data_IF_148714782731
#
_entry.id   IF_148714782731
#
_cell.length_a   1.000
_cell.length_b   1.000
_cell.length_c   1.000
_cell.angle_alpha   90.00
_cell.angle_beta   90.00
_cell.angle_gamma   90.00
#
_symmetry.space_group_name_H-M   'P 1'
#
loop_
_entity.id
_entity.type
_entity.pdbx_description
1 polymer ?
#
# COMPACT_ATOMS: atom_id res chain seq x y z
N UNK A 1 -19.55 5.19 -1.92
CA UNK A 1 -18.82 4.25 -1.88
C UNK A 1 -17.66 4.25 -3.14
N UNK A 2 -16.56 4.80 -2.20
CA UNK A 2 -15.64 4.72 -3.65
C UNK A 2 -15.56 3.21 -4.16
N UNK A 3 -15.99 3.44 -5.82
CA UNK A 3 -15.46 2.18 -6.55
C UNK A 3 -14.13 1.58 -6.54
N UNK A 4 -13.18 0.95 -5.97
CA UNK A 4 -12.04 0.43 -5.79
C UNK A 4 -11.56 -0.27 -4.72
N UNK A 5 -11.39 0.36 -3.62
CA UNK A 5 -10.98 0.15 -2.33
C UNK A 5 -12.20 -1.32 -1.71
N UNK A 6 -11.28 -2.24 -0.77
CA UNK A 6 -11.76 -2.77 0.19
C UNK A 6 -12.64 -1.84 1.24
N UNK A 7 -13.54 -2.02 1.92
CA UNK A 7 -13.85 -1.90 3.08
C UNK A 7 -13.80 -2.79 4.41
N UNK A 8 -12.98 -1.43 5.27
CA UNK A 8 -12.86 -2.69 6.61
C UNK A 8 -12.92 -1.88 7.23
N UNK A 9 -13.67 -3.27 8.17
CA UNK A 9 -14.96 -2.91 9.45
C UNK A 9 -13.96 -2.39 11.06
N UNK A 10 -13.96 -1.64 11.76
CA UNK A 10 -13.51 -1.06 12.75
C UNK A 10 -12.55 -2.13 13.48
N UNK A 11 -13.01 -3.59 13.27
CA UNK A 11 -12.23 -4.46 13.92
C UNK A 11 -11.32 -5.42 13.33
N UNK A 12 -11.32 -5.02 11.83
CA UNK A 12 -10.34 -5.72 11.05
C UNK A 12 -9.46 -4.77 10.29
N UNK A 13 -9.18 -3.37 11.03
CA UNK A 13 -8.09 -2.79 10.84
C UNK A 13 -7.43 -3.05 11.72
N UNK A 14 -5.67 -3.71 11.02
CA UNK A 14 -4.93 -4.11 11.82
C UNK A 14 -3.36 -3.23 11.90
N UNK A 15 -3.77 -2.28 11.01
CA UNK A 15 -2.37 -1.14 10.75
C UNK A 15 -2.55 -0.30 12.38
N UNK A 16 -1.82 -0.04 12.78
CA UNK A 16 -1.34 0.82 14.03
C UNK A 16 -1.05 2.13 13.33
N UNK A 17 -1.32 3.49 13.39
CA UNK A 17 -0.85 4.74 13.24
C UNK A 17 0.35 5.08 12.57
N UNK A 18 1.55 4.23 12.80
CA UNK A 18 2.66 4.12 12.79
C UNK A 18 3.04 4.03 11.60
N UNK A 19 2.17 2.28 11.64
CA UNK A 19 2.32 1.46 10.18
C UNK A 19 1.58 2.45 9.32
N UNK A 20 0.36 2.69 9.26
CA UNK A 20 -0.81 3.33 8.27
C UNK A 20 0.00 5.07 7.61
N UNK A 21 0.83 5.62 8.79
CA UNK A 21 1.70 6.81 8.30
C UNK A 21 2.61 6.36 7.28
N UNK A 22 3.51 5.39 7.11
CA UNK A 22 4.21 4.48 6.62
C UNK A 22 3.97 4.20 5.11
N UNK A 23 2.57 3.24 5.23
CA UNK A 23 2.20 2.80 4.25
C UNK A 23 1.76 4.37 3.11
N UNK A 24 0.88 5.57 3.93
CA UNK A 24 0.86 6.62 3.19
C UNK A 24 2.27 6.87 2.69
N UNK A 25 2.90 7.45 3.44
CA UNK A 25 4.44 7.55 3.03
C UNK A 25 5.06 7.29 1.52
N UNK A 26 5.09 5.80 1.75
CA UNK A 26 5.45 4.94 0.70
C UNK A 26 4.60 4.96 -0.68
N UNK A 27 2.79 5.32 -0.60
CA UNK A 27 2.21 5.66 -1.74
C UNK A 27 2.26 6.29 -1.90
N UNK A 28 2.11 8.02 -1.42
CA UNK A 28 2.05 9.15 -1.45
C UNK A 28 3.36 10.01 -1.15
N UNK A 29 4.45 9.87 -1.49
CA UNK A 29 5.77 9.96 -1.01
C UNK A 29 6.34 11.52 -1.09
N UNK A 30 5.42 12.63 -2.26
CA UNK A 30 5.53 13.92 -1.97
C UNK A 30 4.57 14.52 -1.73
N UNK A 31 3.48 14.03 -0.86
CA UNK A 31 2.13 14.89 -0.11
C UNK A 31 3.16 15.02 1.32
N UNK A 32 2.42 15.77 1.76
CA UNK A 32 2.59 16.46 2.92
C UNK A 32 1.35 15.49 3.87
N UNK A 33 2.18 14.38 4.34
CA UNK A 33 1.35 13.36 5.65
C UNK A 33 0.94 14.07 7.00
N UNK A 34 -0.37 13.98 7.05
CA UNK A 34 -0.26 14.57 8.77
C UNK A 34 0.15 13.49 9.96
N UNK A 35 0.19 14.39 10.94
CA UNK A 35 0.53 13.29 12.23
C UNK A 35 -0.04 12.71 12.71
N UNK A 36 1.20 11.52 12.85
CA UNK A 36 0.45 10.04 13.58
C UNK A 36 -0.38 9.95 14.44
N UNK A 37 -0.55 11.49 15.33
CA UNK A 37 -1.37 11.36 16.28
C UNK A 37 -2.55 12.27 15.60
N UNK A 38 -2.66 12.67 14.66
CA UNK A 38 -4.17 13.15 13.26
C UNK A 38 -4.77 12.52 12.41
N UNK A 39 -3.82 10.93 12.35
CA UNK A 39 -4.72 10.26 11.68
C UNK A 39 -5.65 9.58 12.42
N UNK A 40 -6.91 9.17 11.93
CA UNK A 40 -8.22 9.32 12.24
C UNK A 40 -8.09 7.31 11.94
N UNK A 41 -9.50 6.54 12.01
CA UNK A 41 -9.45 5.06 12.02
C UNK A 41 -9.55 4.92 10.44
N UNK A 42 -10.70 6.10 9.93
CA UNK A 42 -10.29 6.02 8.80
C UNK A 42 -9.37 5.82 7.73
N UNK A 43 -8.52 6.67 8.17
CA UNK A 43 -7.27 6.95 7.28
C UNK A 43 -6.08 5.60 7.55
N UNK A 44 -6.56 5.11 8.91
CA UNK A 44 -6.08 3.44 8.72
C UNK A 44 -6.76 2.51 7.68
N UNK A 45 -8.05 2.82 7.82
CA UNK A 45 -8.73 1.29 6.78
C UNK A 45 -8.37 1.55 5.49
N UNK A 46 -8.25 3.15 5.14
CA UNK A 46 -7.91 3.55 4.19
C UNK A 46 -6.12 3.27 3.50
N UNK A 47 -5.52 2.94 4.71
CA UNK A 47 -4.21 2.79 4.39
C UNK A 47 -4.10 1.33 4.25
N UNK A 48 -4.74 0.82 4.97
CA UNK A 48 -4.59 -0.73 4.90
C UNK A 48 -5.88 -1.42 3.82
N UNK A 49 -6.36 -0.65 2.92
CA UNK A 49 -6.84 -1.07 1.86
C UNK A 49 -6.37 -0.73 0.56
N UNK A 50 -5.42 0.53 0.36
CA UNK A 50 -4.65 0.61 -0.07
C UNK A 50 -3.12 -0.51 -0.24
N UNK A 51 -2.99 -0.56 0.76
CA UNK A 51 -1.84 -1.96 0.82
C UNK A 51 -2.24 -2.81 0.44
N UNK A 52 -3.39 -3.37 0.72
CA UNK A 52 -4.00 -4.93 -0.28
C UNK A 52 -4.19 -4.75 -1.68
N UNK A 53 -4.32 -3.21 -1.97
CA UNK A 53 -4.59 -2.98 -3.47
C UNK A 53 -3.41 -3.01 -4.42
N UNK A 54 -1.80 -2.80 -3.49
CA UNK A 54 -0.88 -2.69 -4.14
C UNK A 54 -0.70 -4.14 -4.10
N UNK A 55 -0.49 -5.08 -3.06
CA UNK A 55 -0.12 -6.44 -3.82
C UNK A 55 -0.66 -7.40 -4.50
N UNK A 56 -2.44 -6.37 -4.48
CA UNK A 56 -3.32 -7.41 -5.76
C UNK A 56 -2.49 -6.80 -7.29
N UNK A 57 -2.03 -5.72 -6.81
CA UNK A 57 -1.65 -4.62 -8.41
C UNK A 57 -0.20 -5.50 -9.04
N UNK A 58 0.53 -5.60 -7.65
CA UNK A 58 1.97 -6.47 -7.98
C UNK A 58 1.44 -8.03 -8.53
N UNK A 59 1.01 -8.53 -7.87
CA UNK A 59 0.14 -9.85 -8.58
C UNK A 59 -0.16 -9.99 -9.66
N UNK A 60 -1.00 -8.96 -10.00
CA UNK A 60 -1.30 -8.55 -11.51
C UNK A 60 -0.81 -8.12 -12.21
N UNK A 61 0.34 -7.23 -12.27
CA UNK A 61 1.28 -6.73 -12.82
C UNK A 61 2.39 -7.91 -13.45
N UNK A 62 2.80 -8.76 -12.60
CA UNK A 62 3.80 -10.23 -12.88
C UNK A 62 4.42 -10.10 -14.32
N UNK A 63 5.22 -8.85 -14.26
CA UNK A 63 6.46 -8.66 -15.55
C UNK A 63 7.45 -9.51 -14.73
N UNK A 64 8.26 -10.75 -15.30
CA UNK A 64 9.43 -11.34 -15.21
C UNK A 64 9.70 -11.06 -13.74
N UNK A 65 10.61 -11.69 -12.99
CA UNK A 65 11.64 -11.31 -12.13
C UNK A 65 12.52 -10.54 -12.49
N UNK A 66 12.89 -9.59 -11.38
CA UNK A 66 13.94 -8.84 -11.40
C UNK A 66 15.39 -9.16 -11.67
N UNK A 67 15.73 -8.64 -12.80
CA UNK A 67 17.24 -9.56 -13.29
C UNK A 67 17.82 -9.60 -12.35
N UNK A 68 17.99 -10.87 -11.24
CA UNK A 68 19.24 -11.20 -10.59
C UNK A 68 20.15 -10.29 -10.56
N UNK A 69 20.45 -10.36 -11.81
CA UNK A 69 21.99 -9.80 -12.19
C UNK A 69 22.07 -8.40 -11.78
N UNK A 70 21.37 -7.31 -11.92
CA UNK A 70 20.94 -5.96 -11.62
C UNK A 70 21.72 -5.89 -10.16
N UNK A 71 22.58 -5.23 -10.30
CA UNK A 71 22.68 -4.11 -8.57
C UNK A 71 21.73 -3.58 -7.85
N UNK A 72 21.86 -4.00 -6.37
CA UNK A 72 20.43 -3.30 -5.60
C UNK A 72 20.59 -1.70 -6.07
N UNK A 73 21.09 -0.77 -6.45
CA UNK A 73 20.89 0.37 -6.60
C UNK A 73 20.48 0.73 -8.11
N UNK A 74 20.70 -0.24 -8.75
CA UNK A 74 19.99 -0.16 -10.30
C UNK A 74 18.82 -1.02 -10.51
N UNK A 75 17.96 -1.96 -9.57
CA UNK A 75 17.22 -1.79 -8.96
C UNK A 75 16.38 -1.32 -8.24
N UNK A 76 16.43 -0.68 -7.39
CA UNK A 76 16.16 0.28 -6.64
C UNK A 76 15.63 1.44 -7.80
N UNK A 77 16.57 1.86 -8.73
CA UNK A 77 16.15 2.91 -9.62
C UNK A 77 15.37 2.41 -10.90
N UNK A 78 15.11 1.51 -11.29
CA UNK A 78 14.16 0.62 -12.12
C UNK A 78 12.97 0.69 -11.30
N UNK A 79 12.88 0.65 -9.85
CA UNK A 79 11.50 0.47 -9.21
C UNK A 79 11.28 -0.59 -8.17
N UNK A 80 12.23 -1.34 -8.01
CA UNK A 80 12.65 -2.75 -7.55
C UNK A 80 13.23 -2.48 -6.08
N UNK A 81 12.38 -1.76 -5.26
CA UNK A 81 12.50 -1.59 -3.56
C UNK A 81 11.62 -2.56 -3.16
N UNK A 82 12.60 -3.25 -1.76
CA UNK A 82 11.90 -4.11 -1.05
C UNK A 82 10.88 -3.11 0.00
N UNK A 83 9.61 -3.45 0.27
CA UNK A 83 9.05 -2.60 1.16
C UNK A 83 9.76 -2.54 2.24
N UNK A 84 9.30 -0.84 2.80
CA UNK A 84 9.82 -0.78 4.06
C UNK A 84 10.06 -2.07 5.47
N UNK A 85 10.97 -2.70 6.44
CA UNK A 85 10.44 -3.53 7.27
C UNK A 85 9.05 -3.43 8.07
N UNK A 86 8.55 -2.40 8.10
CA UNK A 86 7.20 -1.85 8.68
C UNK A 86 6.04 -2.52 7.97
N UNK A 87 6.01 -2.26 6.70
CA UNK A 87 5.29 -2.94 5.16
C UNK A 87 5.41 -4.07 5.68
N UNK A 88 6.48 -4.94 5.85
CA UNK A 88 7.10 -6.40 5.54
C UNK A 88 6.34 -7.00 6.42
N UNK A 89 6.40 -6.32 7.73
CA UNK A 89 5.43 -6.79 9.33
C UNK A 89 3.97 -6.91 9.00
N UNK A 90 3.58 -5.43 8.38
CA UNK A 90 2.30 -5.42 8.39
C UNK A 90 1.58 -6.47 7.22
N UNK A 91 1.85 -6.81 6.32
CA UNK A 91 1.97 -7.71 4.97
C UNK A 91 1.78 -8.77 5.80
N UNK A 92 2.03 -9.27 6.97
CA UNK A 92 2.61 -10.52 7.38
C UNK A 92 0.92 -10.61 8.50
N UNK A 93 0.36 -9.57 8.83
CA UNK A 93 -0.87 -9.41 9.65
C UNK A 93 -2.10 -9.65 8.59
N UNK A 94 -1.45 -9.74 7.66
CA UNK A 94 -2.92 -9.59 6.43
C UNK A 94 -3.29 -10.66 6.55
N UNK A 95 -4.98 -10.70 6.57
CA UNK A 95 -5.91 -11.95 6.39
C UNK A 95 -5.72 -12.30 4.61
N UNK A 96 -5.29 -13.28 4.17
CA UNK A 96 -5.22 -14.27 2.46
C UNK A 96 -6.89 -13.66 2.30
N UNK A 97 -8.07 -13.90 2.71
CA UNK A 97 -9.06 -13.46 2.41
C UNK A 97 -9.43 -11.91 1.98
N UNK A 98 -8.67 -11.20 2.38
CA UNK A 98 -8.20 -9.75 2.18
C UNK A 98 -8.15 -9.67 0.49
N UNK A 99 -7.54 -10.40 0.41
CA UNK A 99 -7.12 -10.65 -1.45
C UNK A 99 -7.91 -11.14 -2.40
N UNK A 100 -8.44 -10.07 -3.59
CA UNK A 100 -9.09 -10.23 -4.24
C UNK A 100 -8.83 -11.54 -5.70
N UNK A 101 -7.65 -11.68 -5.32
CA UNK A 101 -6.68 -12.81 -5.70
C UNK A 101 -6.06 -14.48 -5.32
N UNK A 102 -6.71 -15.07 -5.29
CA UNK A 102 -6.10 -16.51 -4.94
C UNK A 102 -4.20 -15.97 -4.08
N UNK A 103 -3.86 -17.05 -3.03
CA UNK A 103 -2.45 -16.64 -2.56
C UNK A 103 -1.61 -17.49 -3.38
N UNK A 104 -0.54 -16.61 -4.21
CA UNK A 104 0.25 -17.61 -4.66
C UNK A 104 1.58 -17.67 -3.77
N UNK A 105 2.00 -18.81 -3.54
CA UNK A 105 3.14 -19.10 -2.76
C UNK A 105 4.38 -17.99 -3.17
N UNK A 106 4.67 -18.03 -2.28
CA UNK A 106 6.13 -17.04 -2.60
C UNK A 106 6.14 -15.34 -2.89
N UNK A 107 4.86 -14.21 -3.04
CA UNK A 107 4.69 -13.12 -3.00
C UNK A 107 5.78 -12.72 -1.75
N UNK A 108 6.82 -12.71 -1.71
CA UNK A 108 7.87 -12.29 -0.57
C UNK A 108 7.54 -10.51 -0.74
N UNK A 109 7.00 -9.91 0.54
CA UNK A 109 6.79 -8.56 0.79
C UNK A 109 7.42 -7.21 -0.02
N UNK A 110 7.32 -7.29 -1.66
CA UNK A 110 7.67 -6.80 -2.28
C UNK A 110 6.66 -6.40 -3.01
N UNK A 111 6.63 -4.62 -3.15
CA UNK A 111 5.60 -3.79 -4.29
C UNK A 111 6.40 -3.10 -4.96
N UNK A 112 6.50 -3.39 -6.55
CA UNK A 112 6.94 -2.89 -7.46
C UNK A 112 6.92 -1.24 -7.08
N UNK A 113 7.62 -0.29 -7.39
CA UNK A 113 7.16 1.15 -8.16
C UNK A 113 6.49 0.92 -9.15
N UNK A 114 6.19 0.28 -10.04
CA UNK A 114 4.70 0.59 -11.09
C UNK A 114 4.08 -0.15 -10.09
N UNK A 115 3.74 -1.25 -9.34
CA UNK A 115 2.25 -1.55 -8.61
C UNK A 115 2.27 -0.42 -7.57
N UNK A 116 3.01 0.17 -7.08
CA UNK A 116 2.80 1.32 -5.91
C UNK A 116 2.56 2.72 -7.12
N UNK A 117 2.86 3.10 -7.96
CA UNK A 117 2.76 3.80 -8.88
C UNK A 117 1.18 4.09 -9.36
N UNK A 118 0.86 2.73 -10.01
CA UNK A 118 -0.66 2.37 -10.36
C UNK A 118 -1.36 2.65 -9.42
N UNK A 119 -1.29 2.06 -8.52
CA UNK A 119 -1.62 2.66 -7.17
C UNK A 119 -1.81 3.91 -6.55
N UNK A 120 -0.68 4.25 -6.28
CA UNK A 120 -0.97 5.77 -6.01
C UNK A 120 -1.67 6.51 -7.41
N UNK A 121 -1.75 6.65 -8.44
CA UNK A 121 -2.32 7.52 -9.06
C UNK A 121 -3.53 7.17 -9.34
N UNK A 122 -3.82 5.94 -8.96
CA UNK A 122 -5.55 5.80 -9.04
C UNK A 122 -6.53 6.59 -7.74
N UNK A 123 -5.88 6.28 -6.86
CA UNK A 123 -6.13 7.28 -5.17
C UNK A 123 -5.97 8.48 -4.76
N UNK A 124 -4.91 8.53 -5.43
CA UNK A 124 -4.44 10.39 -5.33
C UNK A 124 -5.35 11.42 -5.29
N UNK A 125 -6.06 11.30 -6.09
CA UNK A 125 -7.30 12.53 -6.04
C UNK A 125 -8.30 12.30 -4.69
N UNK A 126 -8.75 11.23 -4.09
CA UNK A 126 -9.05 10.65 -2.92
C UNK A 126 -8.52 11.50 -2.01
N UNK A 127 -7.27 10.57 -1.80
CA UNK A 127 -6.21 10.93 -0.78
C UNK A 127 -5.69 12.57 -0.38
N UNK A 128 -5.68 13.47 -1.96
CA UNK A 128 -5.94 14.82 -1.99
C UNK A 128 -7.43 15.32 -1.53
N UNK A 129 -7.98 15.13 -1.10
CA UNK A 129 -9.86 15.32 -1.07
C UNK A 129 -9.77 14.97 0.44
N UNK A 130 -9.18 13.92 0.96
CA UNK A 130 -8.87 13.90 2.10
C UNK A 130 -8.07 15.34 2.85
N UNK A 131 -6.90 14.98 2.62
CA UNK A 131 -5.65 16.19 3.24
C UNK A 131 -6.63 17.67 2.75
N UNK A 132 -7.73 17.91 1.74
CA UNK A 132 -9.03 19.20 2.06
C UNK A 132 -9.33 19.23 3.40
N UNK A 133 -9.95 18.35 4.13
CA UNK A 133 -10.85 18.16 4.98
C UNK A 133 -12.05 17.19 4.10
N UNK A 134 -11.97 16.82 3.39
CA UNK A 134 -12.74 16.14 2.68
C UNK A 134 -12.83 14.61 3.78
N UNK A 135 -14.16 13.93 4.38
CA UNK A 135 -14.20 12.04 4.86
C UNK A 135 -13.45 11.18 3.88
N UNK A 136 -12.85 10.29 4.02
CA UNK A 136 -12.96 8.76 3.77
C UNK A 136 -13.70 8.64 4.27
N UNK A 137 -14.33 7.51 3.36
CA UNK A 137 -15.61 6.62 3.39
C UNK A 137 -15.36 5.46 4.52
#
# INVERSE_FOLDING_TARGET
>A
MVHGLRPFARGQVVLSRPEAREVLRFLFPLDRLPDEKELTEADLAFAQGLLVEAVDEERRLRVEEPPEELPAAERVAAGWGPAAPVLAAALKRFDPAWQSRPAIEDVEARISEQARAGVSTRFRALWLARLLGAPLI
#
